data_IF_941095808415
#
_entry.id   IF_941095808415
#
_cell.length_a   1.000
_cell.length_b   1.000
_cell.length_c   1.000
_cell.angle_alpha   90.00
_cell.angle_beta   90.00
_cell.angle_gamma   90.00
#
_symmetry.space_group_name_H-M   'P 1'
#
loop_
_entity.id
_entity.type
_entity.pdbx_description
1 polymer ?
#
# COMPACT_ATOMS: atom_id res chain seq x y z
N UNK A 1 30.21 42.86 -8.98
CA UNK A 1 29.82 41.41 -8.08
C UNK A 1 28.81 40.82 -9.04
N UNK A 2 29.82 39.58 -9.28
CA UNK A 2 29.23 38.28 -9.98
C UNK A 2 29.29 36.85 -9.20
N UNK A 3 27.86 36.74 -8.26
CA UNK A 3 27.68 35.17 -8.26
C UNK A 3 28.52 34.38 -8.81
N UNK A 4 28.71 33.12 -8.26
CA UNK A 4 28.88 32.25 -9.18
C UNK A 4 27.77 31.13 -9.43
N UNK A 5 27.61 31.13 -10.67
CA UNK A 5 26.61 30.44 -11.45
C UNK A 5 26.90 29.03 -10.43
N UNK A 6 25.33 28.36 -10.02
CA UNK A 6 25.68 26.73 -9.96
C UNK A 6 25.78 26.14 -11.08
N UNK A 7 26.55 25.29 -11.69
CA UNK A 7 26.45 24.49 -12.51
C UNK A 7 25.54 23.32 -11.95
N UNK A 8 24.38 23.25 -12.59
CA UNK A 8 23.22 22.04 -12.23
C UNK A 8 24.09 20.40 -12.90
N UNK A 9 24.80 19.84 -12.19
CA UNK A 9 25.32 18.84 -12.89
C UNK A 9 23.61 17.66 -13.39
N UNK A 10 24.06 17.63 -14.95
CA UNK A 10 23.57 16.76 -15.25
C UNK A 10 23.63 15.28 -14.90
N UNK A 11 22.88 14.91 -13.99
CA UNK A 11 22.99 13.23 -13.78
C UNK A 11 23.36 12.40 -15.27
N UNK A 12 24.28 11.37 -15.15
CA UNK A 12 24.28 10.98 -16.19
C UNK A 12 23.65 9.92 -16.79
N UNK A 13 23.07 9.87 -18.01
CA UNK A 13 22.51 9.06 -18.81
C UNK A 13 21.82 7.98 -17.91
N UNK A 14 21.05 7.55 -17.41
CA UNK A 14 20.20 6.62 -16.51
C UNK A 14 20.29 5.43 -17.22
N UNK A 15 20.65 3.94 -16.95
CA UNK A 15 20.33 2.81 -17.98
C UNK A 15 18.71 2.21 -18.67
N UNK A 16 17.79 3.52 -17.92
CA UNK A 16 16.50 3.35 -18.24
C UNK A 16 16.56 4.41 -19.78
N UNK A 17 17.11 5.49 -19.51
CA UNK A 17 17.58 6.60 -21.00
C UNK A 17 18.14 5.84 -22.41
N UNK A 18 19.76 4.63 -21.70
CA UNK A 18 19.47 4.27 -22.79
C UNK A 18 18.65 3.14 -23.34
N UNK A 19 17.81 2.58 -22.26
CA UNK A 19 16.85 1.12 -23.37
C UNK A 19 15.80 2.34 -24.15
N UNK A 20 15.18 4.16 -23.72
CA UNK A 20 14.46 4.47 -24.12
C UNK A 20 14.80 5.01 -25.39
N UNK A 21 16.40 5.84 -25.63
CA UNK A 21 17.31 6.02 -26.80
C UNK A 21 17.40 4.77 -27.96
N UNK A 22 17.19 3.66 -27.59
CA UNK A 22 17.77 2.22 -28.02
C UNK A 22 16.14 2.02 -28.89
N UNK A 23 14.94 2.36 -28.67
CA UNK A 23 13.75 2.02 -28.86
C UNK A 23 13.75 0.65 -28.47
N UNK A 24 14.48 0.04 -27.23
CA UNK A 24 13.94 -0.94 -26.52
C UNK A 24 13.35 -1.15 -25.37
N UNK A 25 12.50 -2.23 -24.88
CA UNK A 25 11.81 -2.43 -23.62
C UNK A 25 12.78 -3.27 -23.07
N UNK A 26 12.82 -1.74 -21.52
CA UNK A 26 13.84 -2.24 -20.71
C UNK A 26 13.12 -3.63 -20.01
N UNK A 27 13.95 -4.33 -19.51
CA UNK A 27 13.51 -5.97 -19.01
C UNK A 27 13.04 -5.34 -17.39
N UNK A 28 11.95 -4.70 -17.25
CA UNK A 28 11.30 -4.57 -16.14
C UNK A 28 10.95 -5.56 -15.96
N UNK A 29 10.58 -5.94 -14.53
CA UNK A 29 9.86 -6.93 -13.95
C UNK A 29 8.41 -6.69 -14.42
N UNK A 30 7.47 -8.25 -15.23
CA UNK A 30 6.28 -8.24 -15.13
C UNK A 30 5.80 -8.03 -13.33
N UNK A 31 5.49 -6.60 -13.91
CA UNK A 31 4.35 -6.83 -12.29
C UNK A 31 2.66 -7.77 -12.57
N UNK A 32 2.28 -7.91 -12.43
CA UNK A 32 0.96 -8.73 -12.85
C UNK A 32 0.02 -6.89 -12.78
N UNK A 33 -0.66 -7.56 -13.61
CA UNK A 33 -1.56 -5.89 -13.60
C UNK A 33 -2.06 -4.94 -12.92
N UNK A 34 -1.12 -4.22 -12.38
CA UNK A 34 -1.71 -3.11 -11.38
C UNK A 34 -1.52 -3.57 -10.03
N UNK A 35 -1.58 -2.89 -9.08
CA UNK A 35 -1.23 -3.08 -7.36
C UNK A 35 -2.88 -3.89 -6.99
N UNK A 36 -3.58 -4.42 -8.16
CA UNK A 36 -4.80 -5.65 -7.39
C UNK A 36 -4.34 -6.72 -6.79
N UNK A 37 -3.08 -7.35 -7.07
CA UNK A 37 -2.64 -8.27 -6.28
C UNK A 37 -2.51 -8.04 -5.19
N UNK A 38 -1.86 -7.00 -4.48
CA UNK A 38 -1.65 -6.72 -3.42
C UNK A 38 -2.99 -6.89 -2.79
N UNK A 39 -4.26 -5.99 -3.11
CA UNK A 39 -5.45 -5.93 -2.61
C UNK A 39 -5.84 -7.66 -2.45
N UNK A 40 -5.96 -8.46 -3.27
CA UNK A 40 -6.38 -9.73 -3.29
C UNK A 40 -5.18 -10.32 -1.86
N UNK A 41 -3.70 -10.41 -2.80
CA UNK A 41 -3.09 -10.95 -0.95
C UNK A 41 -3.35 -10.34 0.35
N UNK A 42 -4.02 -8.78 0.79
CA UNK A 42 -4.19 -8.43 1.71
C UNK A 42 -5.66 -9.14 1.95
N UNK A 43 -6.70 -9.65 1.34
CA UNK A 43 -7.66 -10.38 1.61
C UNK A 43 -7.61 -11.63 2.37
N UNK A 44 -6.78 -12.59 1.29
CA UNK A 44 -6.37 -13.60 1.36
C UNK A 44 -5.45 -14.23 3.03
N UNK A 45 -4.43 -13.11 2.93
CA UNK A 45 -3.90 -12.54 4.42
C UNK A 45 -5.02 -12.63 5.41
N UNK A 46 -6.02 -12.01 5.21
CA UNK A 46 -6.90 -11.13 5.94
C UNK A 46 -6.26 -9.97 6.72
N UNK A 47 -6.45 -8.66 6.54
CA UNK A 47 -6.53 -7.44 6.75
C UNK A 47 -6.13 -7.37 8.60
N UNK A 48 -7.04 -7.63 9.55
CA UNK A 48 -7.83 -7.68 10.44
C UNK A 48 -7.42 -8.78 11.76
N UNK A 49 -6.81 -9.12 12.13
CA UNK A 49 -6.74 -9.79 13.34
C UNK A 49 -7.89 -9.60 14.78
N UNK A 50 -8.94 -10.60 15.38
CA UNK A 50 -9.71 -10.65 16.32
C UNK A 50 -8.64 -10.95 17.31
N UNK A 51 -8.27 -9.67 18.59
CA UNK A 51 -7.45 -9.88 19.99
C UNK A 51 -8.29 -9.66 21.22
N UNK A 52 -7.53 -10.42 22.35
CA UNK A 52 -8.11 -10.32 23.34
C UNK A 52 -8.45 -8.54 24.04
N UNK A 53 -7.81 -7.79 23.26
CA UNK A 53 -7.91 -6.09 23.39
C UNK A 53 -8.59 -5.66 22.29
N UNK A 54 -9.57 -6.14 21.21
CA UNK A 54 -9.87 -5.88 19.81
C UNK A 54 -9.66 -6.50 18.79
N UNK A 55 -9.44 -5.42 17.31
CA UNK A 55 -8.79 -5.61 16.32
C UNK A 55 -8.05 -5.07 16.22
N UNK A 56 -7.43 -5.82 15.45
CA UNK A 56 -5.45 -5.19 15.33
C UNK A 56 -5.63 -5.77 13.77
N UNK A 57 -4.70 -5.14 13.27
CA UNK A 57 -4.24 -5.16 12.12
C UNK A 57 -3.05 -6.69 11.62
N UNK A 58 -2.90 -6.72 10.62
CA UNK A 58 -2.08 -7.82 10.04
C UNK A 58 -0.29 -7.65 10.60
N UNK A 59 0.14 -7.58 11.45
CA UNK A 59 1.46 -7.15 11.37
C UNK A 59 2.72 -8.24 11.12
N UNK A 60 4.03 -7.77 11.18
CA UNK A 60 5.00 -8.53 10.26
C UNK A 60 5.18 -9.78 10.61
N UNK A 61 4.93 -10.50 11.66
CA UNK A 61 4.87 -11.99 11.91
C UNK A 61 4.08 -12.36 10.86
N UNK A 62 2.72 -12.28 10.95
CA UNK A 62 1.69 -12.81 9.80
C UNK A 62 2.39 -12.55 8.41
N UNK A 63 2.58 -11.58 8.34
CA UNK A 63 2.78 -10.87 6.40
C UNK A 63 4.01 -12.25 6.10
N UNK A 64 5.31 -11.78 6.85
CA UNK A 64 6.23 -12.89 6.69
C UNK A 64 6.26 -14.03 6.10
N UNK A 65 5.31 -14.69 7.50
CA UNK A 65 5.07 -16.40 7.55
C UNK A 65 3.75 -16.72 6.24
N UNK A 66 3.10 -15.43 5.64
CA UNK A 66 2.04 -15.40 4.50
C UNK A 66 3.01 -15.22 3.27
N UNK A 67 3.98 -14.55 3.17
CA UNK A 67 4.94 -14.16 1.95
C UNK A 67 5.86 -15.36 1.44
N UNK A 68 6.30 -15.70 3.04
CA UNK A 68 7.36 -17.38 2.62
C UNK A 68 6.20 -18.70 2.75
N UNK A 69 5.50 -18.73 3.16
CA UNK A 69 4.16 -19.63 2.50
C UNK A 69 3.60 -19.86 1.32
N UNK A 70 3.72 -18.35 0.92
CA UNK A 70 2.17 -18.21 -0.66
C UNK A 70 3.34 -18.42 -1.55
N UNK A 71 4.52 -17.28 -1.68
CA UNK A 71 4.86 -16.98 -2.60
C UNK A 71 4.40 -15.83 -3.20
N UNK A 72 3.79 -15.30 -3.04
CA UNK A 72 2.53 -14.47 -3.54
C UNK A 72 3.15 -12.69 -3.56
N UNK A 73 3.82 -12.62 -2.80
CA UNK A 73 4.31 -11.10 -2.35
C UNK A 73 6.03 -11.81 -2.15
N UNK A 74 6.98 -10.95 -2.68
CA UNK A 74 8.79 -11.24 -2.35
C UNK A 74 9.23 -10.23 -2.08
N UNK A 75 8.99 -9.00 -2.81
CA UNK A 75 9.62 -7.84 -2.50
C UNK A 75 9.70 -7.02 -1.12
N UNK A 76 10.79 -6.49 -0.93
CA UNK A 76 10.58 -5.98 0.31
C UNK A 76 9.28 -4.78 0.41
N UNK A 77 9.42 -4.21 -0.33
CA UNK A 77 8.32 -2.72 -0.88
C UNK A 77 7.15 -3.68 -1.24
N UNK A 78 6.70 -4.59 -1.20
CA UNK A 78 5.55 -4.87 -1.45
C UNK A 78 4.87 -5.91 0.03
N UNK A 79 5.95 -6.25 0.76
CA UNK A 79 5.65 -6.43 2.21
C UNK A 79 5.33 -5.23 3.26
N UNK A 80 6.21 -4.19 2.59
CA UNK A 80 5.58 -2.78 3.41
C UNK A 80 4.60 -2.12 3.13
N UNK A 81 4.57 -2.75 1.51
CA UNK A 81 2.80 -1.97 1.20
C UNK A 81 1.66 -2.90 1.59
N UNK A 82 2.05 -3.98 1.58
CA UNK A 82 0.91 -4.72 2.35
C UNK A 82 0.66 -4.91 3.94
N UNK A 83 1.93 -4.41 4.60
CA UNK A 83 1.50 -3.67 6.34
C UNK A 83 0.86 -2.74 6.40
N UNK A 84 1.38 -1.69 5.52
CA UNK A 84 0.49 -0.18 5.43
C UNK A 84 -0.92 -0.01 4.44
N UNK A 85 -1.36 -1.15 4.23
CA UNK A 85 -2.56 -1.40 3.81
C UNK A 85 -3.58 -2.21 4.89
N UNK A 86 -2.96 -3.50 5.43
CA UNK A 86 -3.54 -3.73 6.33
C UNK A 86 -3.86 -2.75 7.25
N UNK A 87 -2.89 -1.68 7.85
CA UNK A 87 -3.02 -0.84 8.95
C UNK A 87 -4.20 0.34 9.05
N UNK A 88 -3.91 1.19 7.08
CA UNK A 88 -5.33 1.57 7.36
C UNK A 88 -6.51 0.97 6.78
N UNK A 89 -6.87 -0.12 6.86
CA UNK A 89 -7.94 -1.02 6.49
C UNK A 89 -8.23 -1.13 7.67
N UNK A 90 -7.93 -1.40 8.74
CA UNK A 90 -8.31 -1.62 10.18
C UNK A 90 -8.79 0.09 10.50
N UNK A 91 -7.79 1.13 10.20
CA UNK A 91 -8.16 2.41 10.70
C UNK A 91 -9.27 2.81 10.37
N UNK A 92 -9.49 2.46 8.76
CA UNK A 92 -10.74 2.83 8.07
C UNK A 92 -11.88 2.40 9.33
N UNK A 93 -11.77 0.68 9.30
CA UNK A 93 -12.92 0.22 9.97
C UNK A 93 -13.21 0.92 11.29
N UNK A 94 -12.33 1.17 12.37
CA UNK A 94 -12.34 1.60 13.45
C UNK A 94 -12.97 3.38 13.59
N UNK A 95 -12.35 3.88 12.22
CA UNK A 95 -12.95 5.47 11.92
C UNK A 95 -14.18 5.52 12.08
N UNK A 96 -14.87 4.23 11.07
CA UNK A 96 -16.10 4.10 11.24
C UNK A 96 -17.39 3.91 12.27
N UNK A 97 -16.76 3.57 13.86
CA UNK A 97 -17.27 3.59 14.42
C UNK A 97 -16.81 5.21 15.46
N UNK A 98 -16.09 6.48 14.87
CA UNK A 98 -16.39 7.58 15.35
C UNK A 98 -17.80 8.27 14.41
N UNK A 99 -18.73 8.71 15.50
CA UNK A 99 -20.16 9.58 14.76
C UNK A 99 -19.43 10.80 13.76
N UNK A 100 -18.39 11.39 14.24
CA UNK A 100 -18.28 12.89 13.27
C UNK A 100 -17.51 11.90 12.09
N UNK A 101 -17.17 11.16 12.47
CA UNK A 101 -16.53 10.40 10.51
C UNK A 101 -17.56 9.70 9.81
N UNK A 102 -19.33 9.85 9.87
CA UNK A 102 -20.07 9.74 8.92
C UNK A 102 -21.01 10.80 9.01
N UNK A 103 -20.95 10.97 7.30
CA UNK A 103 -21.94 11.64 7.11
C UNK A 103 -23.10 11.98 7.66
N UNK A 104 -23.56 13.22 7.86
CA UNK A 104 -24.96 13.67 8.31
C UNK A 104 -26.27 12.67 7.98
N UNK A 105 -26.01 12.90 6.50
CA UNK A 105 -27.11 11.61 5.87
C UNK A 105 -27.20 9.87 6.83
N UNK A 106 -26.01 9.63 6.94
CA UNK A 106 -25.47 8.21 7.49
C UNK A 106 -26.38 8.06 8.79
N UNK A 107 -26.12 9.32 9.53
CA UNK A 107 -26.34 9.16 11.00
C UNK A 107 -28.37 10.08 11.10
N UNK A 108 -28.94 10.14 10.15
CA UNK A 108 -29.90 10.20 10.52
C UNK A 108 -30.52 9.20 10.11
N UNK A 109 -30.39 8.26 8.95
CA UNK A 109 -30.96 6.34 8.39
C UNK A 109 -30.83 5.42 10.05
N UNK A 110 -30.07 5.82 10.78
CA UNK A 110 -29.69 5.27 12.12
C UNK A 110 -30.66 5.19 13.28
N UNK A 111 -31.94 6.34 12.81
CA UNK A 111 -32.76 6.78 14.04
C UNK A 111 -33.85 5.26 14.26
N UNK A 112 -33.32 4.81 14.95
CA UNK A 112 -34.44 3.48 15.48
C UNK A 112 -36.27 4.36 15.29
N UNK A 113 -37.09 3.71 14.51
CA UNK A 113 -38.31 4.13 14.78
C UNK A 113 -39.21 3.75 15.96
N UNK A 114 -39.76 4.74 16.02
CA UNK A 114 -40.57 4.82 17.45
C UNK A 114 -41.89 3.78 17.28
#
# INVERSE_FOLDING_TARGET
>A
MKGPKGEVQVLPHSRLDEYLEAGEDPPLPDLPTGGEYLIEAMYVLSPIRVTGRGIAAADWPEIVAFAQGTRRVSDPCELEALHAMCAAYRDGLVSGANPFRKSPMEIAEDKPSR
#
